data_IF_195396484104
#
_entry.id   IF_195396484104
#
_cell.length_a   1.000
_cell.length_b   1.000
_cell.length_c   1.000
_cell.angle_alpha   90.00
_cell.angle_beta   90.00
_cell.angle_gamma   90.00
#
_symmetry.space_group_name_H-M   'P 1'
#
loop_
_entity.id
_entity.type
_entity.pdbx_description
1 polymer ?
#
# COMPACT_ATOMS: atom_id res chain seq x y z
N UNK A 1 14.56 -11.21 -19.68
CA UNK A 1 14.50 -10.85 -19.48
C UNK A 1 13.98 -10.39 -19.50
N UNK A 2 13.69 -10.96 -19.11
CA UNK A 2 12.73 -10.09 -19.68
C UNK A 2 12.66 -9.20 -19.82
N UNK A 3 13.03 -8.68 -20.45
CA UNK A 3 12.68 -8.03 -20.93
C UNK A 3 11.75 -7.78 -21.45
N UNK A 4 12.02 -7.59 -22.30
CA UNK A 4 11.41 -6.72 -23.15
C UNK A 4 9.97 -6.00 -22.12
N UNK A 5 9.29 -5.25 -22.81
CA UNK A 5 8.25 -4.12 -21.96
C UNK A 5 7.00 -5.06 -20.85
N UNK A 6 7.22 -5.09 -19.85
CA UNK A 6 6.43 -5.56 -18.61
C UNK A 6 5.14 -5.75 -19.24
N UNK A 7 4.15 -6.66 -19.26
CA UNK A 7 2.69 -6.31 -19.25
C UNK A 7 2.15 -6.65 -18.06
N UNK A 8 1.44 -5.79 -17.90
CA UNK A 8 0.61 -4.88 -16.63
C UNK A 8 -0.63 -5.59 -16.64
N UNK A 9 -1.24 -6.05 -15.67
CA UNK A 9 -2.76 -6.51 -16.22
C UNK A 9 -3.62 -4.97 -16.18
N UNK A 10 -4.93 -5.42 -16.68
CA UNK A 10 -5.47 -4.23 -16.96
C UNK A 10 -5.58 -2.77 -15.79
N UNK A 11 -5.99 -2.14 -16.12
CA UNK A 11 -6.54 -1.10 -14.76
C UNK A 11 -7.86 -1.28 -14.15
N UNK A 12 -7.34 -1.03 -12.93
CA UNK A 12 -8.28 -1.36 -12.11
C UNK A 12 -8.50 -0.32 -11.27
N UNK A 13 -9.86 -0.03 -10.40
CA UNK A 13 -10.16 1.04 -9.20
C UNK A 13 -9.99 -0.14 -7.79
N UNK A 14 -9.48 0.82 -6.92
CA UNK A 14 -9.84 -0.13 -5.52
C UNK A 14 -11.14 -0.12 -5.35
N UNK A 15 -11.64 -1.35 -4.77
CA UNK A 15 -12.59 -1.18 -3.97
C UNK A 15 -13.02 -0.98 -2.80
N UNK A 16 -12.02 -0.81 -1.99
CA UNK A 16 -11.50 -0.27 -0.63
C UNK A 16 -10.57 1.20 -0.60
N UNK A 17 -10.84 2.03 -0.22
CA UNK A 17 -9.51 2.81 0.07
C UNK A 17 -9.75 3.82 1.64
N UNK A 18 -8.99 3.72 2.73
CA UNK A 18 -9.33 4.16 3.97
C UNK A 18 -7.97 4.58 4.63
N UNK A 19 -8.11 5.03 6.11
CA UNK A 19 -7.07 5.55 6.59
C UNK A 19 -7.06 4.69 7.97
N UNK A 20 -6.26 4.62 8.45
CA UNK A 20 -5.68 4.15 9.82
C UNK A 20 -4.73 4.82 10.59
N UNK A 21 -4.90 5.50 11.73
CA UNK A 21 -4.53 6.54 12.54
C UNK A 21 -3.49 5.02 13.13
N UNK A 22 -2.07 5.20 13.31
CA UNK A 22 -1.34 4.29 13.71
C UNK A 22 -0.24 5.15 14.94
N UNK A 23 -0.02 6.87 15.30
CA UNK A 23 0.19 6.74 16.00
C UNK A 23 -0.42 8.42 16.00
N UNK A 24 -0.09 9.11 17.22
CA UNK A 24 -0.80 10.26 17.57
C UNK A 24 -0.68 11.17 16.59
N UNK A 25 0.40 11.20 15.51
CA UNK A 25 1.05 12.66 14.30
C UNK A 25 1.11 11.64 13.24
N UNK A 26 0.75 10.41 12.68
CA UNK A 26 0.50 9.83 11.91
C UNK A 26 -0.63 8.81 11.33
N UNK A 27 -1.32 9.03 10.59
CA UNK A 27 -2.43 8.69 9.81
C UNK A 27 -1.88 8.01 8.49
N UNK A 28 -1.92 6.51 8.17
CA UNK A 28 -2.06 6.08 7.23
C UNK A 28 -2.99 6.12 5.81
N UNK A 29 -2.93 6.11 4.52
CA UNK A 29 -3.54 5.81 3.54
C UNK A 29 -3.34 5.01 3.39
N UNK A 30 -4.52 3.63 2.70
CA UNK A 30 -4.05 2.37 2.31
C UNK A 30 -5.68 2.14 1.32
N UNK A 31 -4.86 1.33 0.31
CA UNK A 31 -6.02 0.84 -0.38
C UNK A 31 -6.45 -0.38 -1.27
N UNK A 32 -7.55 -1.18 -1.34
CA UNK A 32 -7.44 -2.42 -1.83
C UNK A 32 -8.20 -2.54 -2.55
N UNK A 33 -7.68 -3.83 -3.74
CA UNK A 33 -7.45 -3.98 -5.07
C UNK A 33 -7.77 -5.20 -5.40
N UNK A 34 -8.68 -5.72 -6.37
CA UNK A 34 -8.66 -6.86 -7.07
C UNK A 34 -9.61 -7.43 -6.34
N UNK A 35 -9.31 -8.76 -5.82
CA UNK A 35 -10.19 -10.50 -5.31
C UNK A 35 -10.61 -9.81 -3.51
N UNK A 36 -11.46 -9.28 -3.36
CA UNK A 36 -12.02 -9.35 -2.13
C UNK A 36 -10.99 -10.63 -1.15
N UNK A 37 -11.56 -11.88 -1.32
CA UNK A 37 -11.54 -12.73 -0.93
C UNK A 37 -10.29 -13.47 -1.30
N UNK A 38 -9.75 -12.97 -2.17
CA UNK A 38 -8.00 -13.66 -2.82
C UNK A 38 -7.13 -13.54 -1.93
N UNK A 39 -6.04 -14.03 -2.30
CA UNK A 39 -4.31 -14.49 -1.27
C UNK A 39 -4.00 -12.70 -1.23
N UNK A 40 -3.77 -12.30 -0.14
CA UNK A 40 -3.76 -11.21 0.26
C UNK A 40 -2.29 -10.61 0.27
N UNK A 41 -1.80 -9.52 -0.61
CA UNK A 41 -0.66 -9.25 -0.60
C UNK A 41 -0.72 -7.92 -0.96
N UNK A 42 0.63 -7.49 0.10
CA UNK A 42 0.82 -5.70 0.24
C UNK A 42 2.20 -4.93 -0.18
N UNK A 43 1.77 -3.97 -1.05
CA UNK A 43 2.83 -3.82 -1.47
C UNK A 43 3.17 -2.35 -0.61
N UNK A 44 4.64 -2.36 -0.79
CA UNK A 44 5.69 -1.68 -0.10
C UNK A 44 6.38 -0.62 -1.43
N UNK A 45 5.81 0.68 -1.62
CA UNK A 45 6.71 1.51 -2.91
C UNK A 45 7.89 1.81 -2.41
N UNK A 46 8.91 1.81 -3.41
CA UNK A 46 10.37 2.60 -3.32
C UNK A 46 10.67 3.77 -3.28
N UNK A 47 11.37 4.31 -2.64
CA UNK A 47 12.05 5.98 -2.42
C UNK A 47 11.47 6.48 -1.67
N UNK A 48 11.41 7.28 -1.06
CA UNK A 48 10.80 8.60 0.04
C UNK A 48 9.92 8.85 -0.86
N UNK A 49 8.82 9.58 -0.15
CA UNK A 49 8.22 10.79 -0.38
C UNK A 49 6.82 10.37 -1.74
N UNK A 50 7.16 9.33 -2.45
CA UNK A 50 6.28 9.21 -3.32
C UNK A 50 4.81 8.39 -3.70
N UNK A 51 4.93 7.76 -2.61
CA UNK A 51 3.86 6.82 -2.46
C UNK A 51 3.65 5.61 -3.09
N UNK A 52 2.34 5.29 -3.19
CA UNK A 52 1.54 4.42 -4.02
C UNK A 52 1.06 5.11 -5.04
N UNK A 53 1.05 4.32 -6.58
CA UNK A 53 0.51 5.21 -8.35
C UNK A 53 -0.38 4.00 -8.20
N UNK A 54 -1.27 4.38 -9.42
CA UNK A 54 -2.04 3.60 -9.64
C UNK A 54 -2.03 2.09 -10.60
N UNK A 55 -0.51 2.25 -10.80
CA UNK A 55 0.26 1.82 -11.59
C UNK A 55 0.71 0.59 -11.32
N UNK A 56 0.91 0.62 -9.95
CA UNK A 56 0.91 -0.71 -8.48
C UNK A 56 -0.20 -1.68 -8.36
N UNK A 57 -1.49 -1.06 -9.15
CA UNK A 57 -2.46 -2.21 -9.04
C UNK A 57 -2.40 -2.91 -9.89
N UNK A 58 -1.55 -2.70 -10.80
CA UNK A 58 -1.65 -3.65 -12.08
C UNK A 58 -0.36 -4.45 -11.99
N UNK A 59 0.25 -4.56 -10.68
CA UNK A 59 1.63 -5.75 -10.91
C UNK A 59 1.21 -7.25 -10.46
N UNK A 60 -0.26 -7.52 -9.67
CA UNK A 60 -0.72 -8.68 -9.44
C UNK A 60 -1.83 -8.51 -10.06
N UNK A 61 -2.44 -10.22 -10.70
CA UNK A 61 -3.15 -10.58 -11.04
C UNK A 61 -4.28 -10.20 -10.26
N UNK A 62 -5.40 -9.45 -10.38
CA UNK A 62 -6.65 -9.26 -9.67
C UNK A 62 -7.48 -10.11 -9.06
N UNK A 63 -7.76 -11.14 -10.44
CA UNK A 63 -8.45 -12.24 -10.17
C UNK A 63 -7.85 -13.23 -9.11
N UNK A 64 -6.92 -13.51 -8.45
CA UNK A 64 -6.30 -14.19 -7.21
C UNK A 64 -5.92 -13.59 -5.89
N UNK A 65 -5.58 -12.43 -6.36
CA UNK A 65 -4.75 -11.73 -5.39
C UNK A 65 -5.96 -10.07 -4.65
N UNK A 66 -6.11 -10.71 -3.17
CA UNK A 66 -6.15 -9.13 -2.55
C UNK A 66 -5.24 -7.78 -2.43
N UNK A 67 -5.33 -7.24 -3.10
CA UNK A 67 -4.22 -6.27 -3.71
C UNK A 67 -4.23 -5.44 -2.66
N UNK A 68 -3.36 -4.92 -1.64
CA UNK A 68 -3.36 -3.64 -0.76
C UNK A 68 -2.11 -3.20 -1.05
N UNK A 69 -2.21 -1.47 -1.16
CA UNK A 69 -1.19 -0.73 -1.53
C UNK A 69 -1.60 -0.05 -0.39
N UNK A 70 -0.19 0.24 0.27
CA UNK A 70 -0.12 1.53 1.52
C UNK A 70 1.05 2.36 1.28
N UNK A 71 0.75 3.64 1.96
CA UNK A 71 1.81 4.65 1.70
C UNK A 71 2.05 4.85 2.86
N UNK A 72 3.49 4.47 2.74
CA UNK A 72 4.03 4.93 4.35
C UNK A 72 4.25 6.07 4.73
N UNK A 73 4.31 5.92 5.88
CA UNK A 73 4.54 7.57 7.15
C UNK A 73 5.33 8.63 6.18
N UNK A 74 4.69 9.54 6.28
CA UNK A 74 5.18 10.78 5.15
C UNK A 74 5.38 10.72 3.87
N UNK A 75 4.55 9.77 2.94
CA UNK A 75 4.43 9.74 1.79
C UNK A 75 3.46 9.47 1.26
N UNK A 76 3.14 9.73 -0.37
CA UNK A 76 2.07 9.69 -0.75
C UNK A 76 0.67 10.98 -0.34
N UNK A 77 -0.47 9.86 0.23
CA UNK A 77 -1.70 10.60 0.95
C UNK A 77 -1.73 10.47 2.42
N UNK A 78 -0.76 9.79 3.03
CA UNK A 78 0.00 9.49 4.45
C UNK A 78 -0.15 11.06 4.65
N UNK A 79 -0.51 11.10 6.26
CA UNK A 79 -0.23 12.27 6.66
C UNK A 79 0.84 12.25 8.19
N UNK A 80 1.18 13.28 8.35
CA UNK A 80 1.78 14.49 7.22
C UNK A 80 2.51 13.85 6.70
N UNK A 81 2.16 14.82 5.80
CA UNK A 81 3.21 14.75 4.46
C UNK A 81 4.96 14.90 4.67
N UNK A 82 5.88 14.39 3.93
CA UNK A 82 7.07 14.39 4.70
C UNK A 82 7.84 14.54 5.81
N UNK A 83 6.55 13.77 7.14
CA UNK A 83 7.29 14.11 8.04
C UNK A 83 8.64 12.53 8.29
N UNK A 84 9.74 13.09 8.63
CA UNK A 84 10.84 12.53 9.71
C UNK A 84 10.73 11.91 10.63
N UNK A 85 9.64 12.44 11.75
CA UNK A 85 9.15 12.02 12.65
C UNK A 85 8.51 10.81 12.85
N UNK A 86 9.21 9.99 14.10
CA UNK A 86 8.70 8.59 14.25
C UNK A 86 8.04 7.99 13.23
N UNK A 87 9.48 8.27 12.15
CA UNK A 87 9.46 7.58 10.55
C UNK A 87 10.82 6.60 10.45
N UNK A 88 10.97 5.66 11.38
CA UNK A 88 12.31 4.54 11.15
C UNK A 88 11.59 3.31 10.35
N UNK A 89 12.56 2.33 9.84
CA UNK A 89 12.06 0.95 9.54
C UNK A 89 11.23 0.91 10.81
N UNK A 90 11.55 0.20 11.86
CA UNK A 90 10.52 -0.39 13.10
C UNK A 90 9.56 -0.02 12.72
N UNK A 91 9.09 1.34 12.48
CA UNK A 91 8.28 1.92 12.48
C UNK A 91 6.78 1.59 11.49
N UNK A 92 7.67 1.22 10.26
CA UNK A 92 7.23 0.57 9.09
C UNK A 92 7.02 -0.55 9.30
N UNK A 93 7.59 -1.43 9.99
CA UNK A 93 7.08 -2.53 10.76
C UNK A 93 5.84 -3.31 10.90
N UNK A 94 5.75 -2.18 12.10
CA UNK A 94 4.91 -1.94 13.10
C UNK A 94 3.49 -1.26 12.32
N UNK A 95 3.49 -0.81 11.71
CA UNK A 95 2.69 0.03 10.67
C UNK A 95 2.06 -1.21 9.83
N UNK A 96 2.94 -1.81 9.16
CA UNK A 96 2.48 -2.81 8.04
C UNK A 96 1.43 -3.94 8.90
N UNK A 97 1.99 -4.47 10.29
CA UNK A 97 1.17 -5.13 10.84
C UNK A 97 0.02 -4.85 11.41
N UNK A 98 -0.01 -3.33 12.06
CA UNK A 98 -1.43 -2.62 11.52
C UNK A 98 -2.50 -2.80 10.81
N UNK A 99 -2.43 -2.48 9.61
CA UNK A 99 -2.78 -2.20 8.35
C UNK A 99 -3.19 -4.07 8.78
N UNK A 100 -2.40 -4.83 8.57
CA UNK A 100 -2.86 -6.79 8.31
C UNK A 100 -3.84 -6.72 9.02
N UNK A 101 -3.78 -6.16 10.27
CA UNK A 101 -4.73 -6.66 11.99
C UNK A 101 -6.14 -6.20 11.14
N UNK A 102 -6.02 -4.46 11.01
CA UNK A 102 -7.37 -3.83 10.55
C UNK A 102 -7.94 -4.76 9.54
N UNK A 103 -7.25 -5.14 8.79
CA UNK A 103 -8.09 -5.86 7.30
C UNK A 103 -8.25 -7.98 7.75
N UNK A 104 -7.74 -7.92 8.76
CA UNK A 104 -8.29 -9.52 9.20
C UNK A 104 -7.65 -10.17 8.69
N UNK A 105 -5.88 -10.44 8.03
CA UNK A 105 -5.22 -10.95 7.19
C UNK A 105 -4.50 -11.73 8.32
#
# INVERSE_FOLDING_TARGET
MLDGPRILYPDLEPFYAGRLKVSPIHDLYYEQSGNPNGKPVVFLHGGPGGGTEAKHRRYFDPAVYRIVLLDQRGCGKSTPFASLEENTTWHLVSDVEAVRKELGI
#
